data_IF_051089107592
#
_entry.id   IF_051089107592
#
_cell.length_a   1.000
_cell.length_b   1.000
_cell.length_c   1.000
_cell.angle_alpha   90.00
_cell.angle_beta   90.00
_cell.angle_gamma   90.00
#
_symmetry.space_group_name_H-M   'P 1'
#
loop_
_entity.id
_entity.type
_entity.pdbx_description
1 polymer ?
#
# COMPACT_ATOMS: atom_id res chain seq x y z
N UNK A 1 -12.67 -20.54 -2.49
CA UNK A 1 -12.73 -19.25 -4.11
C UNK A 1 -11.48 -19.42 -4.61
N UNK A 2 -11.56 -19.63 -5.91
CA UNK A 2 -9.94 -19.78 -6.58
C UNK A 2 -9.42 -17.73 -6.27
N UNK A 3 -8.07 -17.88 -5.95
CA UNK A 3 -7.60 -16.84 -5.95
C UNK A 3 -5.91 -17.03 -6.49
N UNK A 4 -5.86 -15.82 -7.41
CA UNK A 4 -4.53 -15.24 -8.00
C UNK A 4 -3.39 -14.66 -7.21
N UNK A 5 -2.13 -14.67 -7.15
CA UNK A 5 -1.37 -13.58 -6.74
C UNK A 5 -0.18 -13.55 -7.42
N UNK A 6 -0.26 -11.99 -7.67
CA UNK A 6 0.70 -11.66 -9.19
C UNK A 6 1.85 -10.67 -8.21
N UNK A 7 3.02 -11.67 -8.66
CA UNK A 7 4.47 -10.94 -7.79
C UNK A 7 4.20 -11.36 -6.03
N UNK A 8 3.85 -12.64 -5.93
CA UNK A 8 3.94 -13.32 -4.98
C UNK A 8 5.02 -13.59 -4.51
N UNK A 9 6.44 -12.99 -4.57
CA UNK A 9 7.69 -13.40 -4.00
C UNK A 9 8.22 -11.85 -3.61
N UNK A 10 7.41 -11.19 -3.65
CA UNK A 10 7.79 -9.67 -3.01
C UNK A 10 7.32 -9.65 -2.23
N UNK A 11 7.80 -8.68 -1.12
CA UNK A 11 7.53 -8.35 0.00
C UNK A 11 5.76 -8.45 0.72
N UNK A 12 5.00 -7.54 -0.37
CA UNK A 12 3.92 -7.42 -0.23
C UNK A 12 3.07 -8.94 -0.19
N UNK A 13 3.72 -8.79 -1.66
CA UNK A 13 2.82 -10.85 -1.65
C UNK A 13 3.20 -11.53 -1.45
N UNK A 14 4.33 -11.98 -0.59
CA UNK A 14 4.83 -12.73 0.59
C UNK A 14 3.57 -12.61 1.79
N UNK A 15 4.02 -11.09 2.66
CA UNK A 15 2.56 -11.00 3.38
C UNK A 15 1.54 -10.90 3.16
N UNK A 16 1.23 -11.20 1.77
CA UNK A 16 -0.79 -11.44 2.06
C UNK A 16 -0.70 -13.01 1.64
N UNK A 17 0.13 -13.76 1.42
CA UNK A 17 0.05 -15.11 1.53
C UNK A 17 -0.30 -16.03 3.27
N UNK A 18 0.87 -15.16 3.74
CA UNK A 18 1.07 -15.18 5.08
C UNK A 18 -0.24 -14.80 5.95
N UNK A 19 -1.07 -13.63 5.76
CA UNK A 19 -2.36 -13.17 6.17
C UNK A 19 -3.66 -14.45 5.80
N UNK A 20 -3.46 -14.56 4.55
CA UNK A 20 -4.19 -15.51 3.91
C UNK A 20 -4.27 -16.91 4.47
N UNK A 21 -2.80 -17.29 5.06
CA UNK A 21 -2.67 -18.78 5.68
C UNK A 21 -3.58 -18.60 7.37
N UNK A 22 -3.49 -17.42 7.47
CA UNK A 22 -3.86 -17.17 9.13
C UNK A 22 -5.26 -16.63 8.77
N UNK A 23 -5.98 -16.49 7.48
CA UNK A 23 -7.29 -15.99 7.52
C UNK A 23 -8.40 -16.92 7.30
N UNK A 24 -10.17 -16.71 7.98
CA UNK A 24 -10.67 -17.50 7.68
C UNK A 24 -11.63 -17.62 6.45
N UNK A 25 -10.73 -17.28 5.58
CA UNK A 25 -11.17 -16.96 4.20
C UNK A 25 -11.04 -18.70 3.58
N UNK A 26 -12.01 -18.95 2.47
CA UNK A 26 -12.17 -20.65 2.08
C UNK A 26 -11.48 -20.23 0.81
N UNK A 27 -10.14 -20.36 0.67
CA UNK A 27 -9.43 -20.51 -1.06
C UNK A 27 -9.52 -21.96 -1.01
N UNK A 28 -10.04 -22.63 -2.50
CA UNK A 28 -9.89 -23.59 -2.77
C UNK A 28 -8.54 -23.60 -3.83
N UNK A 29 -8.28 -23.00 -5.01
CA UNK A 29 -7.32 -22.97 -5.15
C UNK A 29 -6.18 -21.63 -5.13
N UNK A 30 -5.64 -21.41 -4.57
CA UNK A 30 -4.16 -20.23 -4.84
C UNK A 30 -3.26 -20.59 -5.85
N UNK A 31 -3.24 -19.57 -6.68
CA UNK A 31 -1.97 -19.33 -7.65
C UNK A 31 -1.01 -18.69 -7.82
N UNK A 32 0.04 -18.85 -7.47
CA UNK A 32 1.40 -17.92 -6.92
C UNK A 32 1.68 -17.36 -8.42
N UNK A 33 1.81 -16.32 -8.74
CA UNK A 33 2.39 -15.90 -10.37
C UNK A 33 3.61 -14.57 -9.83
N UNK A 34 4.71 -15.36 -10.66
CA UNK A 34 5.84 -13.87 -10.83
C UNK A 34 6.39 -13.71 -12.58
N UNK A 35 7.49 -13.30 -12.15
CA UNK A 35 8.38 -13.09 -13.47
C UNK A 35 9.11 -14.67 -13.22
N UNK A 36 9.34 -15.27 -14.85
CA UNK A 36 9.94 -16.24 -15.43
C UNK A 36 11.62 -16.67 -14.17
N UNK A 37 11.90 -15.35 -14.23
CA UNK A 37 12.82 -15.62 -13.00
C UNK A 37 12.59 -16.43 -11.51
N UNK A 38 11.25 -16.60 -11.18
CA UNK A 38 10.85 -16.99 -10.22
C UNK A 38 10.12 -18.00 -10.15
N UNK A 39 9.21 -18.50 -11.42
CA UNK A 39 8.67 -19.86 -11.97
C UNK A 39 9.48 -20.97 -11.89
N UNK A 40 8.46 -22.17 -11.35
CA UNK A 40 9.37 -23.45 -10.79
C UNK A 40 9.81 -23.25 -9.32
N UNK A 41 9.80 -21.74 -8.79
CA UNK A 41 10.58 -21.85 -7.12
C UNK A 41 8.92 -22.45 -6.28
N UNK A 42 8.54 -22.85 -5.23
CA UNK A 42 7.66 -22.88 -4.07
C UNK A 42 7.79 -22.34 -2.93
N UNK A 43 6.60 -22.14 -2.47
CA UNK A 43 6.06 -21.10 -1.75
C UNK A 43 4.99 -21.93 -0.61
N UNK A 44 5.19 -22.50 0.33
CA UNK A 44 4.56 -23.37 1.35
C UNK A 44 3.34 -22.61 1.63
N UNK A 45 2.36 -22.99 1.52
CA UNK A 45 0.72 -22.48 2.04
C UNK A 45 -0.14 -23.81 2.59
N UNK A 46 -0.79 -23.51 3.91
CA UNK A 46 -1.88 -24.66 4.71
C UNK A 46 -1.07 -25.54 4.56
N UNK A 47 0.27 -26.02 4.55
CA UNK A 47 1.10 -27.27 4.42
C UNK A 47 1.42 -27.76 3.12
N UNK A 48 0.79 -27.22 2.52
CA UNK A 48 1.02 -27.52 0.95
C UNK A 48 2.04 -26.69 0.45
N UNK A 49 2.85 -27.16 0.05
CA UNK A 49 3.75 -26.95 -1.61
C UNK A 49 2.81 -26.28 -3.04
N UNK A 50 3.24 -24.86 -3.02
CA UNK A 50 1.98 -23.99 -4.34
C UNK A 50 3.87 -23.64 -5.25
N UNK A 51 3.63 -24.28 -6.37
CA UNK A 51 4.87 -23.77 -7.63
C UNK A 51 4.26 -22.61 -8.09
N UNK A 52 5.45 -21.94 -8.13
CA UNK A 52 4.88 -20.53 -8.86
C UNK A 52 5.21 -20.62 -10.09
N UNK A 53 3.91 -19.92 -10.96
CA UNK A 53 3.59 -20.08 -12.30
C UNK A 53 4.71 -18.26 -12.91
N UNK A 54 5.03 -18.68 -14.43
CA UNK A 54 4.90 -17.51 -15.05
C UNK A 54 4.15 -16.81 -15.33
N UNK A 55 4.19 -15.60 -15.19
CA UNK A 55 2.89 -14.51 -15.63
C UNK A 55 2.65 -14.21 -16.66
N UNK A 56 3.32 -14.46 -17.74
CA UNK A 56 3.75 -14.45 -19.27
C UNK A 56 2.66 -16.12 -20.22
N UNK A 57 2.93 -16.88 -19.51
CA UNK A 57 2.24 -17.66 -19.27
C UNK A 57 0.79 -18.15 -18.60
N UNK A 58 0.25 -17.25 -17.56
CA UNK A 58 -0.71 -17.45 -16.20
C UNK A 58 -2.07 -17.28 -17.44
N UNK A 59 -3.41 -17.88 -17.18
CA UNK A 59 -4.12 -17.63 -17.79
C UNK A 59 -4.98 -17.47 -16.32
N UNK A 60 -5.69 -16.09 -16.39
CA UNK A 60 -6.39 -15.46 -15.10
C UNK A 60 -7.89 -16.04 -15.46
N UNK A 61 -7.97 -16.67 -16.14
CA UNK A 61 -9.55 -17.39 -15.75
C UNK A 61 -9.80 -18.25 -15.40
N UNK A 62 -8.35 -18.66 -14.58
CA UNK A 62 -8.54 -19.84 -13.10
C UNK A 62 -9.00 -19.41 -12.18
N UNK A 63 -8.96 -17.58 -11.61
CA UNK A 63 -8.77 -17.13 -10.34
C UNK A 63 -10.31 -16.45 -10.84
N UNK A 64 -10.99 -16.94 -9.41
CA UNK A 64 -12.13 -16.03 -9.30
C UNK A 64 -11.80 -14.13 -9.16
N UNK A 65 -10.58 -14.12 -8.52
CA UNK A 65 -9.80 -12.71 -7.94
C UNK A 65 -8.65 -12.69 -8.18
N UNK A 66 -7.98 -12.15 -8.67
CA UNK A 66 -6.44 -11.66 -8.90
C UNK A 66 -5.69 -10.36 -8.25
N UNK A 67 -5.06 -10.61 -7.01
CA UNK A 67 -4.39 -9.34 -6.58
C UNK A 67 -3.14 -9.17 -6.83
N UNK A 68 -2.90 -7.79 -7.66
CA UNK A 68 -1.83 -7.77 -8.06
C UNK A 68 -1.11 -6.94 -6.99
N UNK A 69 0.46 -7.74 -6.89
CA UNK A 69 1.28 -7.19 -5.92
C UNK A 69 2.97 -6.73 -6.71
N UNK A 70 2.69 -6.20 -7.52
CA UNK A 70 3.93 -6.56 -8.11
C UNK A 70 4.68 -5.18 -8.77
N UNK A 71 3.98 -4.24 -8.66
CA UNK A 71 4.08 -2.61 -8.74
C UNK A 71 3.88 -2.31 -9.56
N UNK A 72 3.49 -0.83 -10.30
CA UNK A 72 2.81 -0.48 -11.23
C UNK A 72 2.91 -0.50 -12.33
N UNK A 73 4.09 -0.86 -12.83
CA UNK A 73 4.57 -1.51 -14.31
C UNK A 73 3.70 -2.84 -14.66
N UNK A 74 3.69 -3.58 -13.88
CA UNK A 74 2.95 -4.73 -14.40
C UNK A 74 1.45 -4.47 -13.94
N UNK A 75 0.86 -3.33 -13.18
CA UNK A 75 -0.44 -3.32 -12.84
C UNK A 75 -0.62 -2.87 -14.47
N UNK A 76 0.25 -1.96 -15.30
CA UNK A 76 -0.13 -1.41 -16.51
C UNK A 76 -0.09 -2.60 -17.43
N UNK A 77 0.45 -3.21 -17.72
CA UNK A 77 0.95 -4.21 -18.62
C UNK A 77 -0.09 -5.33 -18.29
N UNK A 78 -0.86 -5.57 -17.40
CA UNK A 78 -1.57 -6.83 -17.24
C UNK A 78 -2.79 -6.71 -16.53
N UNK A 79 -3.22 -5.41 -15.80
CA UNK A 79 -4.44 -5.57 -14.92
C UNK A 79 -5.38 -5.58 -15.63
N UNK A 80 -5.35 -4.85 -16.77
CA UNK A 80 -6.37 -4.50 -17.58
C UNK A 80 -7.00 -5.60 -18.71
N UNK A 81 -5.84 -6.62 -18.79
CA UNK A 81 -5.84 -7.83 -19.63
C UNK A 81 -6.53 -8.93 -18.24
N UNK A 82 -6.44 -8.74 -16.96
CA UNK A 82 -6.64 -9.90 -16.14
C UNK A 82 -8.39 -9.62 -15.97
N UNK A 83 -8.68 -7.91 -15.72
CA UNK A 83 -9.66 -7.75 -15.60
C UNK A 83 -11.03 -7.86 -16.87
N UNK A 84 -10.45 -8.16 -17.69
CA UNK A 84 -11.61 -9.06 -18.85
C UNK A 84 -12.18 -10.76 -18.20
N UNK A 85 -11.20 -11.55 -17.27
CA UNK A 85 -11.23 -12.57 -17.31
C UNK A 85 -11.51 -12.88 -15.50
N UNK A 86 -11.52 -12.05 -14.46
CA UNK A 86 -11.12 -12.08 -13.23
C UNK A 86 -11.30 -10.31 -12.57
N UNK A 87 -11.95 -10.33 -11.45
CA UNK A 87 -11.85 -9.28 -10.51
C UNK A 87 -10.38 -9.16 -10.31
N UNK A 88 -10.35 -7.85 -10.59
CA UNK A 88 -8.40 -7.33 -10.22
C UNK A 88 -8.34 -6.39 -8.76
N UNK A 89 -7.82 -7.25 -7.90
CA UNK A 89 -7.32 -6.23 -6.88
C UNK A 89 -6.17 -5.75 -6.94
N UNK A 90 -6.03 -3.99 -7.37
CA UNK A 90 -4.73 -3.98 -7.37
C UNK A 90 -3.85 -2.72 -6.26
N UNK A 91 -2.70 -3.40 -5.78
CA UNK A 91 -1.93 -2.99 -4.84
C UNK A 91 -1.08 -1.43 -5.42
N UNK A 92 -0.82 -1.44 -6.77
CA UNK A 92 -0.17 -0.84 -6.93
C UNK A 92 -0.69 1.12 -6.66
N UNK A 93 0.46 2.07 -7.68
CA UNK A 93 -0.30 3.16 -7.60
C UNK A 93 -0.70 3.76 -8.51
N UNK A 94 -0.58 2.78 -10.00
CA UNK A 94 -1.53 2.66 -11.67
C UNK A 94 -3.04 3.04 -11.30
N UNK A 95 -3.73 2.23 -10.79
CA UNK A 95 -5.31 2.80 -10.73
C UNK A 95 -5.87 3.66 -10.26
N UNK A 96 -4.68 3.73 -9.09
CA UNK A 96 -5.72 4.78 -7.60
C UNK A 96 -6.07 6.20 -7.88
N UNK A 97 -6.04 7.08 -9.08
CA UNK A 97 -6.35 8.14 -9.26
C UNK A 97 -7.34 8.11 -10.69
N UNK A 98 -7.46 6.68 -11.23
CA UNK A 98 -8.40 6.78 -12.27
C UNK A 98 -9.85 6.83 -11.78
N UNK A 99 -10.96 7.41 -12.29
CA UNK A 99 -12.32 8.24 -11.78
C UNK A 99 -12.69 6.80 -12.56
N UNK A 100 -12.41 5.82 -13.13
CA UNK A 100 -13.53 4.75 -13.81
C UNK A 100 -13.39 3.36 -12.74
N UNK A 101 -12.02 3.69 -11.61
CA UNK A 101 -11.48 2.83 -10.79
C UNK A 101 -11.82 3.15 -9.31
N UNK A 102 -12.99 2.31 -8.40
CA UNK A 102 -13.18 2.58 -7.34
C UNK A 102 -11.42 2.49 -6.21
N UNK A 103 -11.58 3.23 -5.61
CA UNK A 103 -10.02 3.05 -4.73
C UNK A 103 -10.71 3.27 -3.43
N UNK A 104 -10.61 1.86 -2.74
CA UNK A 104 -11.03 1.37 -1.34
C UNK A 104 -10.15 1.05 -1.02
N UNK A 105 -10.90 1.69 0.69
CA UNK A 105 -10.91 1.66 2.35
C UNK A 105 -11.73 0.69 2.82
N UNK A 106 -11.82 -0.25 3.03
CA UNK A 106 -13.16 -0.87 3.12
C UNK A 106 -14.02 0.03 4.59
N UNK A 107 -12.98 0.05 5.05
CA UNK A 107 -13.69 0.26 6.65
C UNK A 107 -13.86 1.90 6.60
N UNK A 108 -13.48 2.67 5.08
CA UNK A 108 -14.16 3.82 5.26
C UNK A 108 -15.14 4.16 4.11
N UNK A 109 -15.18 3.67 2.88
CA UNK A 109 -15.91 3.65 2.22
C UNK A 109 -16.31 2.40 1.42
N UNK A 110 -16.37 1.50 1.63
CA UNK A 110 -17.07 -0.09 1.22
C UNK A 110 -18.32 0.18 0.24
N UNK A 111 -19.27 1.03 0.20
CA UNK A 111 -20.26 1.33 -0.33
C UNK A 111 -19.80 1.69 -1.98
N UNK A 112 -18.93 2.21 -1.93
CA UNK A 112 -17.92 2.95 -3.06
C UNK A 112 -17.57 1.74 -3.84
N UNK A 113 -17.66 0.28 -3.16
CA UNK A 113 -17.31 -0.98 -3.76
C UNK A 113 -17.74 -1.46 -5.23
N UNK A 114 -19.01 -1.44 -5.21
CA UNK A 114 -19.98 -1.79 -6.37
C UNK A 114 -19.62 -1.15 -7.67
N UNK A 115 -18.84 -0.13 -7.49
CA UNK A 115 -18.34 0.45 -8.60
C UNK A 115 -17.24 -0.15 -9.68
N UNK A 116 -16.30 -1.21 -8.61
CA UNK A 116 -15.72 -2.05 -9.70
C UNK A 116 -15.99 -3.06 -10.98
N UNK A 117 -17.57 -2.77 -10.95
CA UNK A 117 -18.15 -3.58 -11.85
C UNK A 117 -18.20 -2.90 -13.61
N UNK A 118 -17.83 -1.79 -13.45
CA UNK A 118 -17.58 -1.02 -14.86
C UNK A 118 -16.41 -1.42 -15.14
N UNK A 119 -15.06 -1.68 -14.56
CA UNK A 119 -13.63 -1.92 -15.47
C UNK A 119 -13.50 -3.34 -14.20
N UNK A 120 -14.23 -4.53 -13.75
CA UNK A 120 -13.57 -5.56 -12.57
C UNK A 120 -12.34 -5.28 -12.35
N UNK A 121 -11.87 -3.79 -11.49
CA UNK A 121 -10.61 -3.97 -11.20
C UNK A 121 -11.30 -2.84 -10.04
N UNK A 122 -10.21 -2.97 -8.47
CA UNK A 122 -10.38 -2.47 -7.57
C UNK A 122 -9.06 -1.91 -7.09
N UNK A 123 -8.95 -0.57 -7.02
CA UNK A 123 -7.42 0.01 -6.16
C UNK A 123 -7.73 -0.50 -4.86
N UNK A 124 -6.25 -0.60 -4.00
CA UNK A 124 -6.32 -0.21 -2.89
C UNK A 124 -4.96 0.26 -2.80
N UNK A 125 -5.71 1.48 -1.60
CA UNK A 125 -4.54 2.96 -1.16
C UNK A 125 -3.83 2.69 -0.96
N UNK A 126 -2.61 3.73 -0.75
CA UNK A 126 -1.61 4.05 -0.14
C UNK A 126 -1.63 3.43 1.12
N UNK A 127 -0.10 2.98 1.60
CA UNK A 127 -0.10 2.41 3.06
C UNK A 127 -0.46 3.08 4.19
N UNK A 128 0.47 4.52 3.74
CA UNK A 128 -0.07 5.95 4.85
C UNK A 128 -1.25 6.22 4.80
N UNK A 129 -1.80 6.56 3.73
CA UNK A 129 -3.65 7.01 3.52
C UNK A 129 -4.52 6.23 4.37
N UNK A 130 -3.94 4.60 3.60
CA UNK A 130 -5.19 3.67 4.85
C UNK A 130 -5.31 3.96 5.81
N UNK A 131 -4.02 3.74 6.66
CA UNK A 131 -3.81 3.87 8.47
C UNK A 131 -4.41 5.51 8.47
N UNK A 132 -3.97 6.51 7.99
CA UNK A 132 -4.80 7.63 8.02
C UNK A 132 -6.16 7.99 8.36
N UNK A 133 -6.80 7.45 6.88
CA UNK A 133 -8.36 7.52 6.20
C UNK A 133 -9.16 6.66 7.41
N UNK A 134 -8.63 5.68 7.84
CA UNK A 134 -9.36 4.97 8.92
C UNK A 134 -9.60 5.59 10.06
N UNK A 135 -8.86 6.03 10.90
CA UNK A 135 -8.43 6.56 11.72
C UNK A 135 -9.02 8.34 12.02
N UNK A 136 -9.43 8.70 10.85
CA UNK A 136 -10.14 9.92 10.32
C UNK A 136 -11.16 9.98 10.46
N UNK A 137 -12.01 8.59 9.57
CA UNK A 137 -13.18 8.37 9.23
C UNK A 137 -14.46 8.71 10.20
N UNK A 138 -14.34 8.09 11.40
CA UNK A 138 -15.18 8.15 12.52
C UNK A 138 -15.07 9.61 12.86
N UNK A 139 -14.53 10.09 12.55
CA UNK A 139 -14.10 11.90 13.52
C UNK A 139 -14.72 12.70 12.05
N UNK A 140 -14.95 12.35 10.95
CA UNK A 140 -15.23 13.26 10.07
C UNK A 140 -16.79 12.60 10.05
N UNK A 141 -17.35 11.73 9.75
CA UNK A 141 -18.52 12.06 10.17
C UNK A 141 -19.36 12.41 11.49
N UNK A 142 -18.82 12.26 12.54
CA UNK A 142 -19.35 13.26 13.71
C UNK A 142 -18.95 14.88 13.69
N UNK A 143 -18.09 15.53 13.09
CA UNK A 143 -17.38 16.76 13.68
C UNK A 143 -17.35 17.30 12.34
N UNK A 144 -17.13 16.85 11.09
CA UNK A 144 -16.49 17.27 9.65
C UNK A 144 -15.18 18.22 9.84
N UNK A 145 -13.99 17.38 8.85
CA UNK A 145 -12.62 17.57 8.65
C UNK A 145 -12.77 18.51 8.00
N UNK A 146 -12.23 19.90 8.10
CA UNK A 146 -12.21 20.99 7.71
C UNK A 146 -10.39 20.78 6.98
N UNK A 147 -9.60 20.74 7.79
CA UNK A 147 -8.17 20.30 7.66
C UNK A 147 -7.72 19.54 8.59
N UNK A 148 -6.36 18.98 7.37
CA UNK A 148 -5.36 17.39 7.99
C UNK A 148 -4.12 18.15 7.93
N UNK A 149 -3.09 18.41 8.59
CA UNK A 149 -1.66 18.27 8.61
C UNK A 149 -0.99 16.82 9.16
N UNK A 150 -0.53 16.85 8.14
CA UNK A 150 0.12 14.96 8.34
C UNK A 150 1.77 15.48 8.57
N UNK A 151 2.40 14.63 9.54
CA UNK A 151 3.66 13.95 9.17
C UNK A 151 3.98 12.91 9.39
N UNK A 152 4.17 11.87 8.44
CA UNK A 152 4.48 10.67 8.03
C UNK A 152 5.94 10.42 8.94
N UNK A 153 6.27 9.12 9.82
CA UNK A 153 7.48 8.29 9.61
C UNK A 153 7.24 6.84 9.26
N UNK A 154 8.08 6.98 8.03
CA UNK A 154 7.53 5.56 6.97
C UNK A 154 8.65 4.52 7.18
N UNK A 155 8.97 3.63 7.21
CA UNK A 155 9.77 2.33 7.34
C UNK A 155 9.96 2.24 6.14
N UNK A 156 11.38 1.64 6.15
CA UNK A 156 12.02 1.28 4.90
C UNK A 156 11.21 0.26 4.33
N UNK A 157 10.70 -0.87 4.46
CA UNK A 157 9.88 -1.95 3.86
C UNK A 157 8.72 -1.07 2.55
N UNK A 158 8.43 -0.08 2.83
CA UNK A 158 7.71 0.58 2.45
C UNK A 158 8.42 0.95 0.65
N UNK A 159 9.85 0.82 0.54
CA UNK A 159 10.83 1.01 -0.70
C UNK A 159 11.16 -0.68 -0.65
N UNK A 160 10.93 -1.60 -0.61
CA UNK A 160 11.16 -2.83 -0.95
C UNK A 160 12.03 -3.42 -0.05
N UNK A 161 12.77 -4.61 -0.57
CA UNK A 161 13.29 -5.45 0.07
C UNK A 161 15.14 -5.16 -0.10
N UNK A 162 15.45 -4.41 -1.18
CA UNK A 162 16.63 -4.14 -0.98
C UNK A 162 16.72 -2.79 -0.30
N UNK A 163 16.50 -1.86 -0.39
CA UNK A 163 16.28 -1.09 1.02
C UNK A 163 16.29 -1.47 2.20
N UNK A 164 15.50 -2.57 2.40
CA UNK A 164 15.73 -3.11 3.73
C UNK A 164 17.03 -3.65 3.83
N UNK A 165 17.54 -4.45 3.01
CA UNK A 165 18.98 -4.98 3.24
C UNK A 165 19.93 -3.87 3.47
N UNK A 166 19.54 -2.56 2.93
CA UNK A 166 20.67 -1.91 3.14
C UNK A 166 20.47 -0.90 4.47
N UNK A 167 19.22 -0.56 4.65
CA UNK A 167 19.57 -0.24 6.34
C UNK A 167 20.10 -1.04 7.25
N UNK A 168 20.34 -2.49 7.03
CA UNK A 168 21.06 -3.06 7.46
C UNK A 168 22.15 -3.31 7.65
N UNK A 169 22.89 -3.46 6.36
CA UNK A 169 24.46 -2.47 6.35
C UNK A 169 24.91 -2.07 6.26
N UNK A 170 24.23 -0.49 6.02
CA UNK A 170 24.75 0.83 6.23
C UNK A 170 24.92 0.74 7.89
N UNK A 171 23.76 0.24 9.19
CA UNK A 171 24.01 -0.08 10.39
C UNK A 171 25.21 -0.78 10.78
N UNK A 172 25.77 -1.96 10.11
CA UNK A 172 26.64 -2.81 10.71
C UNK A 172 27.75 -1.83 10.26
N UNK A 173 28.10 -1.78 8.82
CA UNK A 173 28.99 -0.63 8.63
C UNK A 173 29.25 0.59 9.06
N UNK A 174 28.17 1.37 9.74
CA UNK A 174 28.47 2.90 10.81
C UNK A 174 29.25 2.03 12.05
N UNK A 175 28.76 1.12 12.63
CA UNK A 175 29.14 0.39 13.89
C UNK A 175 30.83 -0.27 13.52
N UNK A 176 31.19 -0.45 12.62
CA UNK A 176 32.59 -1.24 12.41
C UNK A 176 33.23 0.27 11.87
N UNK A 177 32.58 1.51 11.60
CA UNK A 177 33.62 3.01 11.33
C UNK A 177 34.10 2.46 9.66
N UNK A 178 33.19 1.96 8.81
CA UNK A 178 33.76 1.61 8.00
C UNK A 178 33.07 2.76 6.85
N UNK A 179 33.18 2.42 5.67
CA UNK A 179 32.40 3.68 4.97
C UNK A 179 31.20 3.52 4.82
N UNK A 180 30.44 4.41 5.19
CA UNK A 180 28.89 3.97 4.35
C UNK A 180 28.24 4.22 2.75
N UNK A 181 28.09 3.25 2.46
CA UNK A 181 27.39 3.64 0.62
C UNK A 181 25.69 3.87 0.63
N UNK A 182 25.39 4.75 0.18
CA UNK A 182 23.96 4.87 -0.45
C UNK A 182 23.44 4.68 -1.71
N UNK A 183 22.64 3.23 -2.02
CA UNK A 183 22.22 2.84 -3.23
C UNK A 183 20.97 2.96 -3.68
N UNK A 184 19.92 2.76 -2.51
CA UNK A 184 18.48 2.96 -2.93
C UNK A 184 17.60 4.43 -2.00
N UNK A 185 18.96 4.79 -0.96
CA UNK A 185 18.44 6.03 -0.70
C UNK A 185 18.65 7.04 -1.12
N UNK A 186 18.55 8.62 -1.63
CA UNK A 186 19.33 9.74 -1.92
C UNK A 186 20.59 10.10 -1.13
N UNK A 187 20.27 9.44 0.31
CA UNK A 187 21.54 9.61 1.68
C UNK A 187 21.75 8.37 2.58
N UNK A 188 22.56 8.58 3.47
CA UNK A 188 22.48 7.12 4.33
C UNK A 188 21.47 7.13 5.19
N UNK A 189 20.78 6.38 5.44
CA UNK A 189 19.29 5.91 6.22
C UNK A 189 19.58 5.21 7.48
N UNK A 190 21.04 4.97 7.97
CA UNK A 190 21.12 4.34 9.41
C UNK A 190 21.51 5.15 9.61
N UNK A 191 20.74 5.20 10.89
CA UNK A 191 20.80 6.59 12.27
C UNK A 191 20.80 7.81 11.34
N UNK A 192 19.86 8.08 10.60
CA UNK A 192 19.18 8.91 9.86
C UNK A 192 18.16 9.00 9.46
N UNK A 193 17.29 10.80 9.43
CA UNK A 193 16.03 10.73 8.73
C UNK A 193 16.30 11.03 7.45
N UNK A 194 15.28 11.27 6.31
CA UNK A 194 15.05 11.78 4.80
C UNK A 194 13.93 12.00 4.65
N UNK A 195 13.87 13.26 4.90
CA UNK A 195 12.47 14.19 4.66
C UNK A 195 12.18 14.17 3.35
N UNK A 196 12.23 12.97 2.73
CA UNK A 196 11.75 13.01 1.16
C UNK A 196 11.35 11.31 0.94
N UNK A 197 10.39 11.23 0.07
CA UNK A 197 10.29 9.65 -0.25
C UNK A 197 9.44 10.11 -1.98
N UNK A 198 10.28 8.93 -2.28
CA UNK A 198 9.43 9.11 -3.89
C UNK A 198 10.26 10.18 -4.27
N UNK A 199 9.68 10.45 -6.14
CA UNK A 199 9.99 11.56 -6.96
C UNK A 199 9.37 13.48 -6.21
N UNK A 200 10.25 14.54 -6.73
CA UNK A 200 9.40 15.99 -6.37
C UNK A 200 8.29 15.91 -7.52
N UNK A 201 8.02 16.27 -7.16
CA UNK A 201 6.53 17.01 -8.08
C UNK A 201 6.27 18.69 -8.15
N UNK A 202 5.77 19.03 -8.89
CA UNK A 202 5.27 20.34 -8.99
C UNK A 202 4.83 21.26 -7.60
N UNK A 203 5.24 22.48 -7.34
CA UNK A 203 5.20 22.96 -6.42
C UNK A 203 5.86 22.88 -4.80
N UNK A 204 6.92 21.47 -4.82
CA UNK A 204 8.15 21.42 -3.75
C UNK A 204 7.22 20.38 -3.20
N UNK A 205 6.24 19.60 -3.56
CA UNK A 205 5.89 18.53 -2.82
C UNK A 205 6.55 16.86 -3.30
N UNK A 206 7.07 15.56 -3.03
CA UNK A 206 6.74 14.36 -3.45
C UNK A 206 5.66 14.03 -3.49
N UNK A 207 6.30 12.96 -4.80
CA UNK A 207 4.81 11.95 -4.87
C UNK A 207 4.33 11.42 -4.14
N UNK A 208 5.11 10.91 -2.89
CA UNK A 208 4.34 9.74 -1.51
C UNK A 208 3.39 11.36 -0.58
N UNK A 209 4.05 12.54 -1.22
CA UNK A 209 2.93 13.60 -0.04
C UNK A 209 1.83 13.88 -1.38
N UNK A 210 1.62 13.75 -2.34
CA UNK A 210 0.82 13.98 -3.56
C UNK A 210 -0.31 12.77 -3.30
N UNK A 211 0.75 11.82 -3.02
CA UNK A 211 -0.69 10.62 -2.68
C UNK A 211 -1.64 10.40 -1.74
N UNK A 212 -0.68 11.06 -0.19
CA UNK A 212 -1.86 10.82 0.82
C UNK A 212 -2.94 12.56 0.22
N UNK A 213 -2.62 13.58 0.20
CA UNK A 213 -3.41 14.34 -0.32
C UNK A 213 -4.62 13.98 -1.42
N UNK A 214 -4.26 13.59 -2.14
CA UNK A 214 -5.49 13.24 -3.47
C UNK A 214 -5.75 11.98 -3.43
N UNK A 215 -5.17 10.85 -2.86
CA UNK A 215 -6.17 9.71 -2.46
C UNK A 215 -7.12 9.75 -1.06
N UNK A 216 -7.07 10.55 0.20
CA UNK A 216 -7.52 11.04 1.18
C UNK A 216 -8.83 11.86 0.45
N UNK A 217 -8.60 12.44 -0.44
CA UNK A 217 -9.89 13.48 -1.06
C UNK A 217 -10.70 12.73 -1.81
N UNK A 218 -10.35 11.58 -2.58
CA UNK A 218 -10.99 10.54 -3.44
C UNK A 218 -11.82 9.40 -2.31
N UNK A 219 -10.91 9.36 -1.15
CA UNK A 219 -11.50 8.48 -0.49
C UNK A 219 -12.48 8.65 0.76
N UNK A 220 -12.13 10.14 1.16
CA UNK A 220 -12.86 10.50 2.32
C UNK A 220 -13.81 11.73 2.15
N UNK A 221 -12.94 12.67 1.33
CA UNK A 221 -14.32 13.75 1.10
C UNK A 221 -13.09 15.17 0.11
N UNK A 222 -13.20 15.19 -0.65
CA UNK A 222 -12.77 16.14 -1.61
C UNK A 222 -12.57 17.64 -1.50
N UNK A 223 -13.28 17.63 -0.17
CA UNK A 223 -13.42 18.85 0.27
C UNK A 223 -11.98 19.80 1.67
N UNK A 224 -11.61 18.14 1.82
CA UNK A 224 -10.55 18.39 2.85
C UNK A 224 -9.29 19.22 2.61
N UNK A 225 -8.66 20.07 3.23
CA UNK A 225 -7.34 20.74 2.89
C UNK A 225 -6.44 19.88 3.66
N UNK A 226 -5.71 19.21 2.96
CA UNK A 226 -5.17 18.41 3.55
C UNK A 226 -3.32 19.22 3.26
N UNK A 227 -2.24 19.10 4.04
CA UNK A 227 -0.85 18.89 4.05
C UNK A 227 0.02 17.66 4.38
N UNK A 228 0.75 17.62 3.75
CA UNK A 228 1.32 15.99 3.89
C UNK A 228 3.55 16.48 4.27
N UNK A 229 4.05 15.60 5.38
CA UNK A 229 5.31 16.23 5.10
C UNK A 229 5.82 14.43 5.16
N UNK A 230 6.26 13.68 4.60
CA UNK A 230 6.72 12.09 4.37
C UNK A 230 7.86 12.08 4.91
N UNK A 231 8.20 11.73 5.80
CA UNK A 231 9.60 10.92 6.49
C UNK A 231 9.98 9.82 6.28
N UNK A 232 11.11 9.35 5.36
CA UNK A 232 12.02 7.97 6.26
C UNK A 232 12.51 8.28 7.35
N UNK A 233 12.10 7.36 7.89
CA UNK A 233 13.15 7.04 9.03
C UNK A 233 14.15 5.19 8.91
N UNK A 234 14.96 5.26 9.72
CA UNK A 234 15.93 4.31 9.94
C UNK A 234 14.82 2.58 10.94
N UNK A 235 13.46 2.62 10.20
CA UNK A 235 12.66 1.46 10.99
C UNK A 235 12.35 0.36 10.12
N UNK A 236 12.56 -0.94 10.06
CA UNK A 236 12.53 -1.75 9.44
C UNK A 236 11.38 -2.05 8.91
N UNK A 237 9.82 -2.18 9.85
CA UNK A 237 9.03 -2.51 9.21
C UNK A 237 7.92 -1.00 9.64
N UNK A 238 6.44 -0.89 9.44
CA UNK A 238 5.58 -0.08 10.32
C UNK A 238 5.82 1.19 10.12
N UNK A 239 4.44 1.85 9.89
CA UNK A 239 4.83 3.30 9.16
C UNK A 239 3.84 4.15 10.91
N UNK A 240 4.30 5.00 11.39
CA UNK A 240 3.45 6.22 12.37
C UNK A 240 3.27 7.57 11.31
N UNK A 241 2.78 7.96 12.31
CA UNK A 241 2.17 9.47 11.66
C UNK A 241 1.60 10.44 12.66
N UNK A 242 1.87 11.62 12.98
CA UNK A 242 1.61 12.57 14.10
C UNK A 242 0.24 13.34 13.01
N UNK A 243 -0.53 13.45 13.22
CA UNK A 243 -2.13 14.38 12.83
C UNK A 243 -2.83 15.56 13.84
N UNK A 244 -2.53 16.70 12.87
CA UNK A 244 -3.08 17.88 13.48
C UNK A 244 -4.75 17.95 12.66
N UNK A 245 -5.99 17.96 12.88
CA UNK A 245 -6.89 18.33 12.23
C UNK A 245 -7.80 19.30 13.43
N UNK A 246 -8.30 19.95 12.16
CA UNK A 246 -9.46 20.95 12.24
C UNK A 246 -10.67 20.63 11.76
N UNK A 247 -11.67 20.84 12.93
CA UNK A 247 -13.04 20.50 12.11
C UNK A 247 -14.06 21.90 12.45
N UNK A 248 -15.07 21.78 11.55
CA UNK A 248 -16.01 22.93 11.71
C UNK A 248 -16.77 22.79 12.53
N UNK A 249 -17.13 21.28 13.91
CA UNK A 249 -18.04 21.66 14.79
C UNK A 249 -17.09 21.68 15.75
N UNK A 250 -17.48 21.91 16.84
CA UNK A 250 -16.89 21.87 18.14
C UNK A 250 -16.48 20.73 18.40
N UNK A 251 -15.42 20.17 19.03
CA UNK A 251 -15.19 19.10 19.87
C UNK A 251 -14.31 18.82 21.52
N UNK A 252 -14.67 18.15 21.67
CA UNK A 252 -13.99 17.93 22.99
C UNK A 252 -13.11 16.27 22.99
N UNK A 253 -11.90 16.53 24.01
CA UNK A 253 -11.35 15.51 23.62
C UNK A 253 -11.91 14.09 24.38
N UNK A 254 -12.92 14.08 25.18
CA UNK A 254 -13.34 12.97 25.77
C UNK A 254 -14.39 12.44 24.51
N UNK A 255 -14.78 13.12 23.82
CA UNK A 255 -15.91 12.79 22.52
C UNK A 255 -14.97 11.84 21.82
N UNK A 256 -13.84 12.64 21.07
CA UNK A 256 -12.90 12.12 20.34
C UNK A 256 -12.31 10.40 20.80
N UNK A 257 -12.19 10.58 22.19
CA UNK A 257 -11.32 9.60 22.85
C UNK A 257 -12.71 8.16 22.39
N UNK A 258 -13.87 8.37 23.21
CA UNK A 258 -15.06 7.87 23.20
C UNK A 258 -15.40 7.44 21.28
N UNK A 259 -15.53 7.83 20.49
CA UNK A 259 -15.24 7.77 19.27
C UNK A 259 -14.67 6.71 18.28
N UNK A 260 -13.11 6.91 19.28
CA UNK A 260 -11.78 6.05 18.41
C UNK A 260 -11.71 4.81 19.40
N UNK A 261 -12.48 4.09 20.58
CA UNK A 261 -12.05 3.53 21.14
C UNK A 261 -13.69 2.49 20.55
#
# INVERSE_FOLDING_TARGET
>A
MNLAIIGATGNVGRKTIEILEKSKIEISNLFLVASAKSAGKKIKFKGKEIEIQDLEKYDFSNAKITFFAAGSTIAEQWATKASKKTIVIDNSKFFRMDNDVPLIVPEVNLDQLQNYKKNNIIANANCSTIQMVVALKPLHDHFNIKRVIVSTYQSVSGAGKAPMDELITQSKDFLEGKKISSKNFTKQIAFNLIPHIDEFVDEGYTKEEWKMINETKKILDPNIKISATCVRVPVMVYHSESINVEFEKPVDIKSIKNILN
#
